data_IF_301467959030
#
_entry.id   IF_301467959030
#
_cell.length_a   1.000
_cell.length_b   1.000
_cell.length_c   1.000
_cell.angle_alpha   90.00
_cell.angle_beta   90.00
_cell.angle_gamma   90.00
#
_symmetry.space_group_name_H-M   'P 1'
#
loop_
_entity.id
_entity.type
_entity.pdbx_description
1 polymer ?
#
# COMPACT_ATOMS: atom_id res chain seq x y z
N UNK A 1 15.52 40.72 21.90
CA UNK A 1 14.60 40.13 20.96
C UNK A 1 14.26 38.51 21.82
N UNK A 2 13.23 38.48 22.04
CA UNK A 2 13.02 37.01 22.39
C UNK A 2 12.72 35.68 21.67
N UNK A 3 13.40 34.97 22.16
CA UNK A 3 13.21 33.50 21.13
C UNK A 3 12.17 32.83 21.83
N UNK A 4 11.11 32.95 20.27
CA UNK A 4 10.49 32.16 20.80
C UNK A 4 10.69 30.49 20.52
N UNK A 5 10.01 29.61 21.28
CA UNK A 5 10.40 28.77 21.20
C UNK A 5 9.25 27.86 20.01
N UNK A 6 9.89 27.45 19.09
CA UNK A 6 9.35 26.19 18.23
C UNK A 6 8.36 25.69 18.51
N UNK A 7 6.92 25.84 18.74
CA UNK A 7 6.21 24.84 19.46
C UNK A 7 5.89 23.55 18.25
N UNK A 8 6.51 22.55 18.73
CA UNK A 8 6.32 21.32 17.92
C UNK A 8 5.38 20.67 19.30
N UNK A 9 3.90 20.88 18.75
CA UNK A 9 3.06 19.63 19.50
C UNK A 9 2.94 18.86 19.37
N UNK A 10 3.51 17.61 19.66
CA UNK A 10 3.99 16.38 18.94
C UNK A 10 2.66 15.84 18.97
N UNK A 11 1.53 15.88 18.25
CA UNK A 11 0.40 15.05 17.69
C UNK A 11 0.72 13.80 17.48
N UNK A 12 0.29 12.70 18.26
CA UNK A 12 -0.01 11.35 18.20
C UNK A 12 0.14 11.00 16.65
N UNK A 13 0.31 9.88 16.19
CA UNK A 13 0.11 9.70 14.72
C UNK A 13 -0.88 9.47 14.68
N UNK A 14 -1.99 9.75 13.83
CA UNK A 14 -3.74 9.44 13.47
C UNK A 14 -3.99 8.17 12.23
N UNK A 15 -2.81 7.85 11.89
CA UNK A 15 -2.79 5.88 11.10
C UNK A 15 -2.10 5.55 11.68
N UNK A 16 -2.55 3.34 11.13
CA UNK A 16 -1.65 2.95 11.83
C UNK A 16 -2.34 1.61 10.94
N UNK A 17 -0.87 0.92 10.67
CA UNK A 17 -0.78 0.05 10.39
C UNK A 17 -0.06 -1.29 11.10
N UNK A 18 -1.08 -2.74 10.59
CA UNK A 18 -0.76 -4.17 11.06
C UNK A 18 -0.27 -4.93 10.06
N UNK A 19 1.28 -5.49 10.55
CA UNK A 19 1.33 -6.50 9.14
C UNK A 19 0.77 -7.80 9.95
N UNK A 20 0.08 -8.38 9.28
CA UNK A 20 -0.68 -9.79 9.27
C UNK A 20 0.69 -10.79 8.55
N UNK A 21 1.32 -11.69 8.38
CA UNK A 21 2.63 -12.37 7.94
C UNK A 21 2.35 -13.79 7.38
N UNK A 22 0.71 -13.70 7.15
CA UNK A 22 0.47 -15.11 6.75
C UNK A 22 0.18 -15.27 5.47
N UNK A 23 0.30 -16.22 4.75
CA UNK A 23 -0.27 -16.26 3.23
C UNK A 23 -0.67 -18.00 3.11
N UNK A 24 -1.46 -18.34 2.21
CA UNK A 24 -1.63 -19.54 2.10
C UNK A 24 -0.26 -20.50 1.47
N UNK A 25 -0.12 -19.47 0.16
CA UNK A 25 1.40 -19.17 -0.87
C UNK A 25 2.17 -18.23 -0.55
N UNK A 26 3.21 -18.68 -1.15
CA UNK A 26 4.26 -17.57 -1.28
C UNK A 26 4.22 -17.02 -3.54
N UNK A 27 3.33 -16.56 -3.80
CA UNK A 27 3.45 -15.97 -5.20
C UNK A 27 4.34 -15.50 -5.63
N UNK A 28 5.06 -15.95 -6.81
CA UNK A 28 6.49 -15.63 -7.22
C UNK A 28 6.68 -14.57 -7.59
N UNK A 29 6.39 -13.69 -7.46
CA UNK A 29 6.24 -12.28 -7.56
C UNK A 29 6.67 -11.35 -6.13
N UNK A 30 5.75 -11.68 -4.80
CA UNK A 30 5.76 -11.55 -3.63
C UNK A 30 7.21 -11.40 -2.56
N UNK A 31 7.58 -9.78 -2.61
CA UNK A 31 8.67 -9.20 -1.41
C UNK A 31 8.24 -9.25 -0.37
N UNK A 32 6.70 -9.25 -0.06
CA UNK A 32 6.46 -9.29 1.06
C UNK A 32 7.12 -9.74 2.00
N UNK A 33 6.94 -9.27 3.84
CA UNK A 33 7.23 -10.38 4.77
C UNK A 33 6.26 -11.08 4.99
N UNK A 34 6.18 -12.35 4.94
CA UNK A 34 5.42 -13.54 4.80
C UNK A 34 6.20 -14.92 4.96
N UNK A 35 5.07 -15.50 5.80
CA UNK A 35 5.52 -16.84 6.27
C UNK A 35 4.00 -17.69 5.30
N UNK A 36 4.77 -18.82 4.16
CA UNK A 36 3.52 -19.77 3.49
C UNK A 36 3.35 -20.38 4.09
N UNK A 37 2.15 -21.16 4.45
CA UNK A 37 1.66 -22.74 5.17
C UNK A 37 2.64 -22.88 6.55
N UNK A 38 2.21 -21.62 7.50
CA UNK A 38 2.58 -21.96 9.00
C UNK A 38 1.74 -21.27 9.68
N UNK A 39 0.64 -22.00 9.45
CA UNK A 39 -0.57 -21.81 10.44
C UNK A 39 -0.41 -22.18 12.17
N UNK A 40 0.72 -22.47 11.99
CA UNK A 40 1.19 -23.35 13.45
C UNK A 40 1.77 -21.83 14.45
N UNK A 41 2.06 -20.98 13.86
CA UNK A 41 2.79 -19.57 14.17
C UNK A 41 1.40 -18.60 14.81
N UNK A 42 0.62 -19.11 14.26
CA UNK A 42 -0.73 -17.79 14.49
C UNK A 42 -0.53 -17.60 15.57
N UNK A 43 -1.21 -18.59 16.60
CA UNK A 43 -1.09 -18.67 18.18
C UNK A 43 0.11 -17.84 18.83
N UNK A 44 1.42 -17.83 18.69
CA UNK A 44 2.91 -17.34 18.69
C UNK A 44 2.34 -15.52 18.26
N UNK A 45 2.00 -15.65 17.10
CA UNK A 45 2.19 -14.25 16.27
C UNK A 45 1.21 -13.21 17.15
N UNK A 46 0.02 -13.40 17.82
CA UNK A 46 -1.23 -13.12 17.71
C UNK A 46 -0.44 -12.80 19.68
N UNK A 47 0.13 -13.83 20.33
CA UNK A 47 0.60 -13.48 21.51
C UNK A 47 1.27 -11.83 21.63
N UNK A 48 2.52 -12.19 20.50
CA UNK A 48 4.00 -11.36 20.34
C UNK A 48 3.22 -9.78 19.73
N UNK A 49 1.98 -9.46 18.92
CA UNK A 49 1.23 -8.96 18.54
C UNK A 49 0.83 -7.72 19.88
N UNK A 50 0.13 -8.63 20.84
CA UNK A 50 -0.10 -8.30 21.79
C UNK A 50 0.95 -7.71 23.02
N UNK A 51 2.29 -8.12 23.05
CA UNK A 51 2.97 -7.69 23.72
C UNK A 51 3.59 -6.41 23.46
N UNK A 52 3.63 -6.80 21.87
CA UNK A 52 4.47 -5.07 21.16
C UNK A 52 3.23 -4.17 21.28
N UNK A 53 2.24 -4.09 21.35
CA UNK A 53 1.01 -3.43 21.65
C UNK A 53 1.12 -3.07 22.90
N UNK A 54 1.87 -3.56 24.06
CA UNK A 54 0.92 -3.38 25.37
C UNK A 54 2.05 -2.13 25.58
N UNK A 55 2.87 -1.23 25.36
CA UNK A 55 3.37 0.39 25.33
C UNK A 55 2.27 1.17 25.02
N UNK A 56 1.25 0.59 24.63
CA UNK A 56 -0.03 1.95 24.46
C UNK A 56 -1.00 1.58 25.91
N UNK A 57 -0.50 2.23 26.59
CA UNK A 57 -1.09 2.87 27.67
C UNK A 57 -2.98 2.68 28.00
N UNK A 58 -2.74 4.14 26.73
CA UNK A 58 -4.42 4.69 26.91
C UNK A 58 -4.39 4.39 25.18
N UNK A 59 -6.14 3.65 24.73
CA UNK A 59 -6.62 4.05 23.57
C UNK A 59 -5.74 5.28 22.56
N UNK A 60 -5.24 5.02 21.35
CA UNK A 60 -5.11 6.06 20.63
C UNK A 60 -5.95 6.15 19.30
N UNK A 61 -6.68 7.71 19.46
CA UNK A 61 -7.45 7.82 18.63
C UNK A 61 -6.61 8.15 16.87
N UNK A 62 -7.42 7.11 16.02
CA UNK A 62 -6.66 7.00 14.35
C UNK A 62 -8.00 7.50 13.92
N UNK A 63 -7.69 8.08 12.21
CA UNK A 63 -7.94 8.95 11.12
C UNK A 63 -8.13 7.30 10.24
N UNK A 64 -7.23 6.32 10.70
CA UNK A 64 -6.96 5.19 9.57
C UNK A 64 -6.09 3.78 9.91
N UNK A 65 -6.68 3.23 10.27
CA UNK A 65 -6.01 1.55 10.67
C UNK A 65 -6.22 0.79 9.32
N UNK A 66 -4.77 0.11 8.69
CA UNK A 66 -4.61 -0.97 7.99
C UNK A 66 -4.19 -2.25 8.02
N UNK A 67 -4.82 -3.04 7.50
CA UNK A 67 -4.34 -4.57 8.14
C UNK A 67 -3.78 -4.95 6.95
N UNK A 68 -2.50 -5.16 6.10
CA UNK A 68 -1.81 -5.94 5.04
C UNK A 68 -1.07 -6.96 5.09
N UNK A 69 -0.44 -6.99 4.21
CA UNK A 69 1.45 -7.94 4.37
C UNK A 69 1.26 -8.86 3.99
N UNK A 70 0.75 -10.17 4.56
CA UNK A 70 0.81 -11.18 3.77
C UNK A 70 -0.60 -11.63 3.17
N UNK A 71 -1.26 -11.60 4.23
CA UNK A 71 -3.18 -12.08 3.55
C UNK A 71 -3.67 -11.77 5.36
N UNK A 72 -4.27 -10.87 5.62
CA UNK A 72 -4.52 -10.72 6.92
C UNK A 72 -6.17 -11.48 6.46
N UNK A 73 -6.46 -11.77 5.71
CA UNK A 73 -8.41 -13.06 5.85
C UNK A 73 -7.24 -14.15 5.34
N UNK A 74 -6.35 -14.70 5.57
CA UNK A 74 -5.80 -15.85 5.90
C UNK A 74 -6.31 -17.05 7.07
N UNK A 75 -6.04 -15.44 7.83
CA UNK A 75 -6.66 -15.86 9.51
C UNK A 75 -7.47 -17.08 9.83
N UNK A 76 -8.00 -17.47 10.90
CA UNK A 76 -9.34 -18.22 10.80
C UNK A 76 -10.31 -17.38 11.20
N UNK A 77 -11.59 -17.50 11.43
CA UNK A 77 -12.23 -16.35 11.17
C UNK A 77 -12.15 -16.06 12.84
N UNK A 78 -12.14 -16.73 14.07
CA UNK A 78 -11.52 -16.94 15.24
C UNK A 78 -10.94 -16.09 15.69
N UNK A 79 -9.20 -16.09 14.72
CA UNK A 79 -8.22 -15.63 15.25
C UNK A 79 -7.97 -14.13 14.49
N UNK A 80 -8.70 -13.89 13.53
CA UNK A 80 -9.23 -12.54 13.10
C UNK A 80 -10.09 -11.70 14.06
N UNK A 81 -11.24 -12.54 14.70
CA UNK A 81 -11.64 -11.47 15.79
C UNK A 81 -10.89 -11.43 16.55
N UNK A 82 -10.07 -12.11 17.19
CA UNK A 82 -9.47 -12.01 17.94
C UNK A 82 -7.93 -11.19 17.98
N UNK A 83 -7.87 -10.72 16.82
CA UNK A 83 -7.05 -9.57 16.58
C UNK A 83 -7.64 -8.23 16.43
N UNK A 84 -8.76 -8.40 16.08
CA UNK A 84 -9.39 -7.28 16.00
C UNK A 84 -10.01 -6.37 17.52
N UNK A 85 -10.04 -7.88 18.24
CA UNK A 85 -10.29 -7.38 19.66
C UNK A 85 -9.03 -6.59 20.40
N UNK A 86 -8.23 -7.03 20.23
CA UNK A 86 -6.96 -6.41 20.50
C UNK A 86 -6.57 -4.90 19.67
N UNK A 87 -6.72 -4.88 18.52
CA UNK A 87 -6.84 -3.31 17.79
C UNK A 87 -7.40 -2.68 18.69
N UNK A 88 -9.02 -3.03 18.87
CA UNK A 88 -9.62 -2.10 19.39
C UNK A 88 -9.90 -1.70 21.12
N UNK A 89 -9.11 -2.76 21.58
CA UNK A 89 -8.67 -2.31 22.85
C UNK A 89 -7.18 -1.16 23.10
N UNK A 90 -6.76 -1.15 22.00
CA UNK A 90 -5.49 0.07 21.82
C UNK A 90 -5.78 1.03 21.39
N UNK A 91 -6.70 1.25 20.10
CA UNK A 91 -6.86 1.67 19.11
C UNK A 91 -8.34 2.31 19.16
N UNK A 92 -8.92 3.45 19.07
CA UNK A 92 -10.14 4.09 18.87
C UNK A 92 -10.07 4.59 17.25
N UNK A 93 -11.35 4.83 17.09
CA UNK A 93 -11.99 5.03 15.75
C UNK A 93 -12.56 6.56 15.66
N UNK A 94 -11.89 7.47 15.06
CA UNK A 94 -12.20 8.77 14.81
C UNK A 94 -13.51 8.84 13.65
N UNK A 95 -14.40 9.71 14.18
CA UNK A 95 -15.35 10.26 12.85
C UNK A 95 -15.15 10.00 11.97
N UNK A 96 -15.71 9.27 11.18
CA UNK A 96 -15.61 9.50 9.27
C UNK A 96 -14.27 8.64 9.21
N UNK A 97 -13.83 7.33 10.40
CA UNK A 97 -12.62 6.91 10.19
C UNK A 97 -12.33 5.94 8.80
N UNK A 98 -11.69 5.67 8.10
CA UNK A 98 -10.90 4.27 7.39
C UNK A 98 -10.35 3.30 8.31
N UNK A 99 -11.03 2.06 7.87
CA UNK A 99 -10.34 0.86 8.27
C UNK A 99 -10.35 0.04 7.25
N UNK A 100 -9.35 -0.47 6.49
CA UNK A 100 -9.14 -0.96 5.53
C UNK A 100 -8.49 -2.79 6.03
N UNK A 101 -8.87 -3.50 4.84
CA UNK A 101 -8.23 -5.11 5.28
C UNK A 101 -8.09 -5.84 3.54
N UNK A 102 -6.48 -6.06 3.98
CA UNK A 102 -6.29 -6.77 2.71
C UNK A 102 -6.85 -8.28 2.27
N UNK A 103 -7.44 -8.90 1.46
CA UNK A 103 -8.26 -9.76 1.40
C UNK A 103 -7.79 -10.42 0.01
N UNK A 104 -7.69 -11.98 -0.11
CA UNK A 104 -7.55 -13.11 -1.09
C UNK A 104 -9.18 -13.26 -1.61
N UNK A 105 -9.65 -13.23 -2.61
CA UNK A 105 -10.82 -13.38 -3.10
C UNK A 105 -11.67 -15.06 -2.48
N UNK A 106 -10.75 -15.95 -2.31
CA UNK A 106 -11.01 -17.71 -1.70
C UNK A 106 -11.10 -17.39 -0.61
N UNK A 107 -10.81 -16.51 0.83
CA UNK A 107 -10.72 -16.52 1.91
C UNK A 107 -11.87 -15.74 2.34
N UNK A 108 -13.18 -15.57 1.31
CA UNK A 108 -13.91 -14.62 1.66
C UNK A 108 -15.17 -14.95 0.96
N UNK A 109 -15.23 -16.30 0.41
CA UNK A 109 -16.19 -17.29 0.24
C UNK A 109 -17.25 -17.56 1.41
N UNK A 110 -16.55 -17.61 2.97
CA UNK A 110 -17.05 -17.72 3.86
C UNK A 110 -18.04 -16.96 4.72
N UNK A 111 -19.26 -16.98 4.37
CA UNK A 111 -20.28 -16.08 4.63
C UNK A 111 -20.00 -15.41 6.09
N UNK A 112 -19.47 -16.10 7.34
CA UNK A 112 -19.36 -15.90 8.68
C UNK A 112 -18.33 -14.98 8.77
N UNK A 113 -17.05 -15.00 7.81
CA UNK A 113 -15.78 -14.50 7.89
C UNK A 113 -16.27 -13.07 7.19
N UNK A 114 -17.24 -12.75 6.52
CA UNK A 114 -17.60 -11.14 5.84
C UNK A 114 -18.13 -10.61 6.87
N UNK A 115 -19.44 -11.36 7.65
CA UNK A 115 -19.94 -11.23 8.68
C UNK A 115 -19.51 -10.17 9.67
N UNK A 116 -18.34 -11.36 10.13
CA UNK A 116 -17.65 -10.41 11.30
C UNK A 116 -16.46 -9.52 10.92
N UNK A 117 -16.18 -9.40 9.21
CA UNK A 117 -15.44 -7.81 9.43
C UNK A 117 -16.24 -7.05 9.15
N UNK A 118 -17.41 -7.65 8.89
CA UNK A 118 -18.54 -6.30 8.62
C UNK A 118 -19.05 -5.19 9.91
N UNK A 119 -19.32 -6.59 11.04
CA UNK A 119 -19.34 -6.07 12.39
C UNK A 119 -18.43 -5.57 13.34
N UNK A 120 -17.13 -5.87 12.67
CA UNK A 120 -15.91 -5.53 13.43
C UNK A 120 -15.74 -3.52 13.51
N UNK A 121 -16.24 -2.98 12.54
CA UNK A 121 -15.88 -1.73 12.03
C UNK A 121 -15.01 -1.47 10.69
N UNK A 122 -14.64 -2.65 9.81
CA UNK A 122 -13.89 -2.83 8.64
C UNK A 122 -14.99 -2.28 7.81
N UNK A 123 -14.30 -0.97 7.23
CA UNK A 123 -15.34 -0.35 6.34
C UNK A 123 -14.79 -0.11 4.59
N UNK A 124 -13.42 -0.65 4.76
CA UNK A 124 -12.63 -1.26 3.54
C UNK A 124 -12.03 -2.26 3.15
N UNK A 125 -12.64 -2.91 1.91
CA UNK A 125 -11.63 -4.10 1.79
C UNK A 125 -10.40 -3.85 0.45
N UNK A 126 -9.51 -4.43 0.66
CA UNK A 126 -8.33 -4.46 -0.57
C UNK A 126 -8.50 -6.25 -1.05
N UNK A 127 -8.73 -6.00 -2.38
CA UNK A 127 -9.49 -7.60 -3.28
C UNK A 127 -8.13 -7.90 -4.04
N UNK A 128 -7.31 -8.57 -3.52
CA UNK A 128 -6.30 -9.30 -4.78
C UNK A 128 -6.31 -9.71 -5.75
N UNK A 129 -7.11 -9.59 -6.57
CA UNK A 129 -7.87 -9.83 -7.89
C UNK A 129 -6.53 -10.33 -8.84
N UNK A 130 -5.68 -9.43 -9.05
CA UNK A 130 -4.42 -9.22 -10.32
C UNK A 130 -4.98 -9.72 -11.69
N UNK A 131 -5.81 -10.40 -11.93
CA UNK A 131 -6.31 -10.57 -13.24
C UNK A 131 -7.79 -11.33 -13.55
N UNK A 132 -8.56 -11.69 -14.30
CA UNK A 132 -9.54 -12.29 -14.18
C UNK A 132 -9.24 -13.67 -15.71
N UNK A 133 -8.01 -13.43 -16.18
CA UNK A 133 -7.35 -14.50 -16.90
C UNK A 133 -6.97 -15.89 -16.40
N UNK A 134 -7.30 -17.18 -16.35
CA UNK A 134 -6.96 -17.61 -15.79
C UNK A 134 -5.10 -18.20 -16.54
N UNK A 135 -4.73 -17.97 -17.32
CA UNK A 135 -3.40 -18.46 -17.69
C UNK A 135 -2.85 -17.37 -16.91
N UNK A 136 -2.77 -15.99 -16.85
CA UNK A 136 -2.17 -15.28 -15.64
C UNK A 136 -2.05 -15.70 -14.54
N UNK A 137 -3.33 -15.54 -14.04
CA UNK A 137 -3.70 -16.27 -12.85
C UNK A 137 -3.15 -17.23 -12.58
N UNK A 138 -2.31 -18.44 -13.27
CA UNK A 138 -1.45 -19.57 -12.95
C UNK A 138 -0.27 -18.78 -13.08
N UNK A 139 0.49 -18.28 -13.93
CA UNK A 139 1.72 -17.44 -13.70
C UNK A 139 1.93 -16.69 -12.55
N UNK A 140 1.05 -15.66 -12.29
CA UNK A 140 1.30 -15.10 -10.86
C UNK A 140 0.94 -16.24 -9.23
N UNK A 141 0.77 -17.61 -9.69
CA UNK A 141 0.01 -18.53 -8.51
C UNK A 141 -0.69 -18.11 -7.93
N UNK A 142 -1.59 -17.23 -8.09
CA UNK A 142 -3.14 -17.03 -7.85
C UNK A 142 -3.96 -18.69 -7.56
N UNK A 143 -4.84 -18.68 -6.25
CA UNK A 143 -5.80 -19.98 -6.55
C UNK A 143 -7.04 -19.33 -6.55
N UNK A 144 -7.83 -18.62 -7.16
CA UNK A 144 -8.79 -18.00 -7.57
C UNK A 144 -9.02 -18.21 -8.55
N UNK A 145 -10.30 -17.80 -9.48
CA UNK A 145 -10.89 -17.63 -10.74
C UNK A 145 -11.88 -15.84 -10.77
N UNK A 146 -11.59 -15.62 -12.11
CA UNK A 146 -12.99 -14.77 -12.46
C UNK A 146 -14.28 -15.05 -11.73
N UNK A 147 -14.48 -16.27 -11.62
CA UNK A 147 -15.83 -16.53 -11.32
C UNK A 147 -16.20 -15.99 -10.05
N UNK A 148 -14.69 -16.66 -8.79
CA UNK A 148 -14.92 -16.68 -7.74
C UNK A 148 -15.07 -14.88 -7.41
N UNK A 149 -13.79 -14.46 -7.60
CA UNK A 149 -13.68 -12.81 -7.49
C UNK A 149 -15.41 -12.48 -7.42
N UNK A 150 -16.20 -12.46 -9.17
CA UNK A 150 -17.86 -11.89 -9.57
C UNK A 150 -18.15 -12.32 -8.17
N UNK A 151 -18.27 -13.48 -7.83
CA UNK A 151 -19.10 -14.06 -6.93
C UNK A 151 -18.56 -13.16 -5.39
N UNK A 152 -17.68 -12.98 -4.40
CA UNK A 152 -17.00 -12.47 -3.14
C UNK A 152 -17.19 -10.96 -3.72
N UNK A 153 -16.74 -10.26 -4.93
CA UNK A 153 -17.26 -8.90 -5.13
C UNK A 153 -18.77 -8.42 -4.86
N UNK A 154 -19.29 -9.33 -5.27
CA UNK A 154 -20.88 -8.95 -5.18
C UNK A 154 -21.35 -9.46 -3.69
N UNK A 155 -21.09 -10.67 -2.70
CA UNK A 155 -21.06 -10.67 -1.29
C UNK A 155 -20.49 -9.58 -0.76
N UNK A 156 -19.46 -9.17 -1.07
CA UNK A 156 -18.79 -7.87 -0.01
C UNK A 156 -19.58 -7.01 -0.26
N UNK A 157 -20.03 -6.03 -1.63
CA UNK A 157 -20.76 -4.72 -1.64
C UNK A 157 -21.85 -5.01 -0.74
N UNK A 158 -22.64 -5.98 -0.20
CA UNK A 158 -23.81 -5.92 0.49
C UNK A 158 -23.41 -5.25 2.06
N UNK A 159 -22.39 -5.94 2.46
CA UNK A 159 -21.89 -5.54 3.81
C UNK A 159 -21.22 -3.98 3.84
N UNK A 160 -20.04 -4.48 3.22
CA UNK A 160 -18.59 -3.13 3.06
C UNK A 160 -18.99 -2.45 1.54
N UNK A 161 -19.36 -1.44 1.54
CA UNK A 161 -19.70 -1.37 0.09
C UNK A 161 -18.33 -0.24 -0.55
N UNK A 162 -17.18 0.01 0.32
CA UNK A 162 -15.90 0.55 -0.38
C UNK A 162 -15.40 -0.94 -0.45
N UNK A 163 -14.91 -1.75 -1.62
CA UNK A 163 -14.25 -2.64 -2.27
C UNK A 163 -13.31 -1.91 -3.06
N UNK A 164 -11.89 -2.41 -2.73
CA UNK A 164 -10.90 -1.72 -4.41
C UNK A 164 -10.44 -3.12 -4.70
N UNK A 165 -10.27 -3.60 -5.85
CA UNK A 165 -9.85 -4.27 -6.41
C UNK A 165 -8.29 -4.34 -6.73
N UNK A 166 -6.89 -4.90 -6.63
CA UNK A 166 -5.82 -4.59 -6.71
C UNK A 166 -5.59 -5.85 -8.02
N UNK A 167 -5.19 -5.04 -9.33
CA UNK A 167 -5.03 -5.85 -10.41
C UNK A 167 -3.18 -5.33 -11.15
N UNK A 168 -2.99 -6.57 -11.85
CA UNK A 168 -1.61 -6.64 -12.62
C UNK A 168 -1.41 -6.43 -13.62
N UNK A 169 -0.88 -5.37 -14.89
CA UNK A 169 -0.46 -5.28 -15.35
C UNK A 169 0.98 -5.79 -15.95
N UNK A 170 1.43 -6.45 -17.42
CA UNK A 170 2.90 -6.68 -17.61
C UNK A 170 3.35 -7.89 -16.84
N UNK A 171 2.27 -9.02 -16.97
CA UNK A 171 2.29 -10.50 -16.37
C UNK A 171 2.70 -10.99 -17.60
N UNK A 172 3.60 -12.00 -17.68
CA UNK A 172 4.54 -12.63 -18.63
C UNK A 172 3.31 -13.53 -19.42
N UNK A 173 3.42 -13.26 -21.06
CA UNK A 173 2.64 -13.55 -22.18
C UNK A 173 1.56 -12.75 -21.75
N UNK A 174 0.78 -11.72 -21.53
CA UNK A 174 0.05 -10.76 -21.47
C UNK A 174 -0.18 -10.03 -22.39
N UNK A 175 -1.31 -10.39 -23.44
CA UNK A 175 -1.32 -9.19 -24.36
C UNK A 175 -1.76 -7.84 -24.13
N UNK A 176 -2.07 -6.84 -24.40
CA UNK A 176 -3.15 -5.77 -24.83
C UNK A 176 -4.55 -6.13 -24.57
N UNK A 177 -4.85 -7.10 -25.30
CA UNK A 177 -6.26 -7.54 -25.62
C UNK A 177 -6.56 -8.04 -23.97
N UNK A 178 -5.77 -8.93 -23.46
CA UNK A 178 -6.46 -9.77 -22.12
C UNK A 178 -6.44 -8.51 -21.28
N UNK A 179 -5.71 -7.43 -21.42
CA UNK A 179 -5.60 -5.98 -20.32
C UNK A 179 -7.00 -5.57 -20.24
N UNK A 180 -7.24 -5.34 -22.04
CA UNK A 180 -8.34 -4.38 -21.99
C UNK A 180 -9.52 -5.53 -21.17
N UNK A 181 -9.65 -6.50 -21.84
CA UNK A 181 -11.06 -8.02 -20.45
C UNK A 181 -10.76 -7.79 -19.15
N UNK A 182 -9.48 -7.71 -18.82
CA UNK A 182 -9.33 -7.30 -17.50
C UNK A 182 -10.03 -6.52 -16.61
N UNK A 183 -9.37 -4.90 -17.64
CA UNK A 183 -10.00 -3.62 -17.07
C UNK A 183 -11.61 -3.66 -17.19
N UNK A 184 -11.97 -4.26 -18.36
CA UNK A 184 -13.20 -4.48 -18.48
C UNK A 184 -14.53 -4.78 -17.98
N UNK A 185 -14.17 -6.29 -17.09
CA UNK A 185 -14.61 -6.98 -16.44
C UNK A 185 -14.67 -6.15 -14.90
N UNK A 186 -13.36 -5.72 -14.31
CA UNK A 186 -13.16 -5.00 -13.26
C UNK A 186 -14.05 -3.54 -13.10
N UNK A 187 -14.02 -3.04 -14.30
CA UNK A 187 -15.37 -1.41 -14.41
C UNK A 187 -16.71 -2.06 -14.12
N UNK A 188 -17.07 -3.60 -14.77
CA UNK A 188 -18.33 -4.06 -14.68
C UNK A 188 -18.90 -4.63 -13.28
N UNK A 189 -17.81 -4.75 -12.43
CA UNK A 189 -17.81 -4.64 -10.80
C UNK A 189 -18.15 -3.60 -9.95
N UNK A 190 -18.19 -2.70 -10.66
CA UNK A 190 -17.94 -1.19 -10.31
C UNK A 190 -17.39 -0.97 -8.86
N UNK A 191 -16.67 -1.64 -8.25
CA UNK A 191 -15.78 -1.17 -7.06
C UNK A 191 -15.49 0.20 -7.17
N UNK A 192 -15.22 0.80 -6.03
CA UNK A 192 -15.27 2.11 -5.54
C UNK A 192 -13.89 2.58 -5.85
N UNK A 193 -12.89 1.62 -5.63
CA UNK A 193 -11.06 1.97 -6.04
C UNK A 193 -10.76 0.97 -7.13
N UNK A 194 -9.86 1.15 -7.99
CA UNK A 194 -8.91 0.09 -8.42
C UNK A 194 -7.37 0.84 -8.54
N UNK A 195 -6.81 -0.34 -8.09
CA UNK A 195 -5.01 -0.58 -8.04
C UNK A 195 -5.12 -0.87 -9.24
N UNK A 196 -3.93 -0.57 -9.97
CA UNK A 196 -3.44 -0.92 -11.44
C UNK A 196 -1.84 -1.09 -11.43
N UNK A 197 -1.22 -2.17 -11.01
CA UNK A 197 0.92 -2.31 -10.74
C UNK A 197 1.06 -3.24 -11.93
N UNK A 198 2.40 -2.24 -12.64
CA UNK A 198 2.97 -3.14 -13.15
C UNK A 198 3.84 -4.47 -12.50
N UNK A 199 3.83 -5.18 -13.23
CA UNK A 199 4.52 -6.25 -12.68
C UNK A 199 6.25 -6.19 -12.13
N UNK A 200 6.49 -5.91 -11.28
CA UNK A 200 8.12 -6.16 -10.75
C UNK A 200 8.47 -7.18 -10.37
N UNK A 201 10.00 -7.40 -10.70
CA UNK A 201 10.79 -8.74 -10.51
C UNK A 201 11.81 -8.00 -9.14
N UNK A 202 11.30 -8.39 -8.05
CA UNK A 202 12.09 -7.67 -7.18
C UNK A 202 13.23 -8.89 -6.81
N UNK A 203 14.25 -8.52 -6.06
CA UNK A 203 15.29 -9.77 -5.36
C UNK A 203 14.81 -10.06 -5.06
N UNK A 204 15.33 -11.70 -4.65
CA UNK A 204 14.89 -12.61 -3.44
C UNK A 204 13.97 -13.19 -4.06
N UNK A 205 12.78 -12.96 -4.80
CA UNK A 205 11.44 -13.15 -5.55
C UNK A 205 12.01 -14.75 -6.25
N UNK A 206 11.04 -15.29 -6.70
CA UNK A 206 10.76 -16.62 -7.19
C UNK A 206 10.75 -15.78 -8.53
N UNK A 207 10.06 -15.17 -9.01
CA UNK A 207 10.08 -14.59 -10.24
C UNK A 207 11.53 -13.81 -10.85
N UNK A 208 12.30 -12.97 -9.74
CA UNK A 208 13.77 -12.71 -10.01
C UNK A 208 14.42 -13.80 -10.71
N UNK A 209 14.56 -15.12 -9.85
CA UNK A 209 15.42 -16.38 -10.26
C UNK A 209 15.26 -16.61 -11.34
N UNK A 210 13.73 -16.65 -11.85
CA UNK A 210 13.01 -17.08 -13.01
C UNK A 210 13.61 -16.80 -14.13
N UNK A 211 13.94 -15.35 -14.45
CA UNK A 211 13.77 -13.98 -14.96
C UNK A 211 15.77 -14.30 -15.41
N UNK A 212 16.09 -13.99 -14.40
CA UNK A 212 17.68 -14.50 -14.58
C UNK A 212 18.33 -15.58 -15.07
N UNK A 213 17.39 -16.73 -15.32
CA UNK A 213 17.75 -18.54 -15.59
C UNK A 213 16.83 -17.96 -17.13
N UNK A 214 16.12 -17.32 -17.06
CA UNK A 214 15.46 -16.76 -18.92
C UNK A 214 14.45 -18.01 -18.97
N UNK A 215 13.65 -18.47 -18.08
CA UNK A 215 12.22 -19.91 -17.33
C UNK A 215 11.33 -18.82 -17.48
N UNK A 216 11.29 -17.13 -17.58
CA UNK A 216 10.21 -16.39 -16.96
C UNK A 216 10.71 -15.08 -17.70
N UNK A 217 10.11 -14.71 -18.90
CA UNK A 217 10.62 -13.30 -19.43
C UNK A 217 9.74 -12.64 -19.43
N UNK A 218 9.86 -10.60 -19.43
CA UNK A 218 8.71 -9.78 -18.78
C UNK A 218 8.21 -9.83 -20.23
N UNK A 219 7.21 -8.73 -20.31
CA UNK A 219 6.89 -8.27 -21.58
C UNK A 219 7.75 -7.08 -22.23
N UNK A 220 7.23 -6.87 -23.23
CA UNK A 220 8.42 -5.89 -24.10
C UNK A 220 7.91 -3.79 -23.03
N UNK A 221 9.12 -3.34 -22.72
CA UNK A 221 8.70 -2.78 -21.88
C UNK A 221 7.95 -1.30 -22.46
N UNK A 222 7.48 -1.49 -24.28
CA UNK A 222 6.37 -0.92 -25.00
C UNK A 222 5.03 -1.29 -24.79
N UNK A 223 4.58 -2.63 -24.65
CA UNK A 223 3.58 -3.23 -23.74
C UNK A 223 3.15 -2.55 -22.25
N UNK A 224 4.19 -2.84 -21.84
CA UNK A 224 3.72 -2.24 -20.42
C UNK A 224 3.49 -0.73 -20.66
N UNK A 225 3.76 0.14 -21.29
CA UNK A 225 3.71 1.58 -21.25
C UNK A 225 2.20 1.61 -21.53
N UNK A 226 1.96 0.94 -22.89
CA UNK A 226 0.55 1.06 -23.67
C UNK A 226 -0.24 0.32 -22.72
N UNK A 227 -0.12 -0.51 -22.03
CA UNK A 227 -0.94 -1.16 -20.98
C UNK A 227 -1.20 -0.29 -19.97
N UNK A 228 -0.21 0.51 -19.20
CA UNK A 228 -0.56 1.43 -18.47
C UNK A 228 -1.34 2.73 -18.98
N UNK A 229 -1.08 3.27 -20.00
CA UNK A 229 -1.62 4.32 -20.83
C UNK A 229 -2.87 4.23 -21.01
N UNK A 230 -3.41 2.80 -21.61
CA UNK A 230 -4.98 2.20 -21.73
C UNK A 230 -5.27 2.22 -20.44
N UNK A 231 -5.26 1.93 -18.76
CA UNK A 231 -5.29 1.95 -18.04
C UNK A 231 -6.18 3.16 -17.52
N UNK A 232 -5.15 3.85 -17.65
CA UNK A 232 -5.27 5.23 -17.71
C UNK A 232 -6.48 6.01 -18.20
N UNK A 233 -6.62 6.10 -19.69
CA UNK A 233 -7.63 6.42 -20.36
C UNK A 233 -8.62 5.60 -19.90
N UNK A 234 -9.38 4.42 -19.88
CA UNK A 234 -10.02 3.63 -19.77
C UNK A 234 -11.11 3.89 -18.32
N UNK A 235 -10.01 4.19 -17.07
CA UNK A 235 -10.48 3.88 -16.06
C UNK A 235 -10.98 5.52 -15.66
N UNK A 236 -10.84 6.13 -16.25
CA UNK A 236 -11.00 7.85 -16.13
C UNK A 236 -11.95 7.99 -17.21
N UNK A 237 -12.60 7.17 -18.35
CA UNK A 237 -13.35 7.59 -18.89
C UNK A 237 -14.87 6.66 -18.08
N UNK A 238 -15.07 5.61 -17.23
CA UNK A 238 -15.25 5.12 -16.65
C UNK A 238 -15.79 6.05 -14.86
N UNK A 239 -15.09 7.28 -15.01
CA UNK A 239 -15.16 7.90 -13.91
C UNK A 239 -14.27 8.03 -12.97
N UNK A 240 -13.61 6.49 -13.06
CA UNK A 240 -12.57 6.73 -12.03
C UNK A 240 -11.44 8.13 -12.02
N UNK A 241 -11.31 8.65 -11.02
CA UNK A 241 -9.73 9.61 -11.14
C UNK A 241 -8.49 8.77 -10.51
N UNK A 242 -7.75 8.54 -11.60
CA UNK A 242 -6.19 8.95 -10.89
C UNK A 242 -5.75 9.95 -9.80
N UNK A 243 -5.18 9.74 -9.13
CA UNK A 243 -5.05 9.87 -7.83
C UNK A 243 -3.57 10.20 -7.22
N UNK A 244 -3.07 9.09 -7.80
CA UNK A 244 -1.44 9.18 -7.64
C UNK A 244 -1.06 7.49 -8.87
N UNK A 245 0.36 7.31 -8.77
CA UNK A 245 0.78 6.26 -9.90
C UNK A 245 0.27 5.21 -10.05
N UNK A 246 -0.71 4.19 -8.99
CA UNK A 246 -0.68 3.17 -9.37
C UNK A 246 -2.60 3.13 -9.19
N UNK A 247 -3.12 3.65 -8.25
CA UNK A 247 -4.40 3.85 -7.83
C UNK A 247 -5.38 4.98 -8.72
N UNK A 248 -6.80 4.53 -8.62
CA UNK A 248 -8.23 5.14 -9.13
C UNK A 248 -9.03 4.95 -8.17
N UNK A 249 -9.80 6.09 -8.21
CA UNK A 249 -10.73 6.34 -7.06
C UNK A 249 -12.28 6.62 -7.74
N UNK A 250 -13.25 6.56 -7.35
CA UNK A 250 -14.30 7.32 -7.25
C UNK A 250 -13.95 8.45 -6.21
N UNK A 251 -14.54 9.70 -6.56
CA UNK A 251 -14.38 10.66 -5.72
C UNK A 251 -14.82 10.30 -4.02
N UNK A 252 -13.78 10.93 -3.18
CA UNK A 252 -13.76 10.57 -1.95
C UNK A 252 -13.34 8.85 -1.41
N UNK A 253 -13.32 8.24 -2.16
CA UNK A 253 -12.93 6.60 -2.11
C UNK A 253 -10.99 5.99 -2.33
N UNK A 254 -10.77 7.22 -2.22
CA UNK A 254 -8.98 7.18 -2.21
C UNK A 254 -8.54 6.92 -1.12
N UNK A 255 -7.82 6.20 -0.73
CA UNK A 255 -7.32 5.02 0.25
C UNK A 255 -6.57 6.42 0.99
N UNK A 256 -7.40 6.81 1.82
CA UNK A 256 -6.76 7.64 2.97
C UNK A 256 -5.41 6.78 3.93
N UNK A 257 -5.18 5.52 3.86
CA UNK A 257 -3.97 5.46 4.67
C UNK A 257 -3.10 5.68 3.51
N UNK A 258 -2.79 5.10 2.33
CA UNK A 258 -1.57 5.39 1.27
C UNK A 258 -2.00 6.97 1.09
N UNK A 259 -2.31 7.81 1.17
CA UNK A 259 -2.43 9.24 0.95
C UNK A 259 -1.30 9.92 1.99
N UNK A 260 -1.68 9.37 3.49
CA UNK A 260 -0.72 9.43 4.22
C UNK A 260 0.53 8.86 4.04
N UNK A 261 0.72 7.75 3.64
CA UNK A 261 2.25 7.89 3.44
C UNK A 261 2.78 8.86 2.03
N UNK A 262 2.17 9.39 0.84
CA UNK A 262 2.24 10.19 -0.15
C UNK A 262 2.50 11.47 0.77
N UNK A 263 1.68 11.91 1.81
CA UNK A 263 2.25 12.99 2.25
C UNK A 263 3.03 13.31 3.58
N UNK A 264 3.94 11.88 3.51
CA UNK A 264 4.68 11.53 4.28
C UNK A 264 4.40 12.22 5.91
N UNK A 265 2.96 11.97 6.04
CA UNK A 265 2.31 12.03 7.28
C UNK A 265 2.68 11.36 8.65
N UNK A 266 3.14 11.42 9.79
CA UNK A 266 3.68 10.87 10.80
C UNK A 266 2.74 9.19 10.26
N UNK A 267 3.04 7.65 11.04
CA UNK A 267 1.95 6.61 11.26
C UNK A 267 2.80 5.53 12.19
N UNK A 268 2.02 4.48 12.57
CA UNK A 268 2.79 3.52 13.57
C UNK A 268 2.09 2.23 13.06
N UNK A 269 3.02 1.33 13.14
CA UNK A 269 3.17 0.19 12.52
C UNK A 269 4.13 -0.73 13.36
N UNK A 270 3.01 -1.99 13.30
CA UNK A 270 3.46 -3.38 14.24
C UNK A 270 3.78 -4.40 13.39
N UNK A 271 4.32 -5.30 14.07
CA UNK A 271 3.77 -6.84 13.14
C UNK A 271 5.47 -7.29 12.76
N UNK A 272 5.86 -8.03 12.29
CA UNK A 272 7.40 -8.40 11.74
C UNK A 272 7.15 -7.24 10.09
N UNK A 273 8.74 -6.99 10.37
CA UNK A 273 8.57 -6.04 9.04
C UNK A 273 8.27 -4.77 9.03
N UNK A 274 7.14 -4.73 9.68
CA UNK A 274 6.27 -3.07 9.91
C UNK A 274 7.31 -2.56 9.90
N UNK A 275 7.48 -0.83 9.18
CA UNK A 275 7.85 0.05 9.43
C UNK A 275 7.17 1.05 9.81
N UNK A 276 7.54 2.36 10.69
CA UNK A 276 6.96 3.37 11.34
C UNK A 276 7.45 4.55 10.90
N UNK A 277 6.91 5.67 10.85
CA UNK A 277 7.32 7.12 10.78
C UNK A 277 7.02 8.02 12.10
N UNK A 278 7.47 8.44 13.05
CA UNK A 278 7.56 9.15 14.15
C UNK A 278 8.06 10.44 14.01
N UNK A 279 7.78 11.81 13.75
CA UNK A 279 8.19 12.69 14.50
C UNK A 279 10.05 12.80 14.23
N UNK A 280 10.34 12.79 12.63
CA UNK A 280 11.42 12.40 11.89
C UNK A 280 12.34 11.02 12.09
N UNK A 281 11.94 10.40 13.10
CA UNK A 281 12.15 9.22 12.91
C UNK A 281 11.50 7.97 12.00
N UNK A 282 12.70 6.97 11.47
CA UNK A 282 11.82 6.26 10.73
C UNK A 282 12.62 4.54 11.71
N UNK A 283 11.80 3.13 11.74
CA UNK A 283 11.74 2.71 12.77
C UNK A 283 11.27 1.27 11.76
N UNK A 284 12.14 0.52 11.45
CA UNK A 284 11.87 -0.83 11.31
C UNK A 284 11.73 -2.32 11.88
N UNK A 285 10.57 -2.58 12.00
CA UNK A 285 10.90 -4.51 13.39
C UNK A 285 11.59 -5.11 11.95
N UNK A 286 11.91 -6.36 12.60
CA UNK A 286 12.78 -7.40 11.88
C UNK A 286 12.11 -8.43 10.96
N UNK A 287 12.42 -8.36 9.72
CA UNK A 287 11.60 -8.93 8.48
C UNK A 287 11.55 -10.16 8.51
N UNK A 288 12.26 -11.32 9.26
CA UNK A 288 12.22 -12.30 9.27
C UNK A 288 11.31 -12.61 10.45
N UNK A 289 10.02 -13.50 9.87
CA UNK A 289 8.96 -13.68 11.35
C UNK A 289 9.73 -13.59 12.08
N UNK A 290 10.03 -15.18 11.92
CA UNK A 290 10.77 -15.94 13.51
C UNK A 290 11.33 -15.56 14.30
N UNK A 291 12.62 -14.67 13.41
CA UNK A 291 13.24 -13.43 14.58
C UNK A 291 12.91 -12.84 15.39
N UNK A 292 11.14 -12.04 14.56
CA UNK A 292 10.78 -10.71 15.45
C UNK A 292 9.77 -12.00 16.54
N UNK A 293 9.62 -13.03 16.36
CA UNK A 293 8.52 -14.00 17.12
C UNK A 293 9.56 -13.79 18.41
N UNK A 294 10.77 -14.82 18.27
CA UNK A 294 11.57 -14.62 18.84
C UNK A 294 12.11 -13.56 19.99
N UNK A 295 12.11 -12.33 19.10
CA UNK A 295 12.78 -11.25 20.32
C UNK A 295 11.45 -10.78 21.08
N UNK A 296 10.06 -10.82 20.29
CA UNK A 296 9.25 -10.81 21.05
C UNK A 296 8.83 -11.67 22.46
N UNK A 297 9.26 -13.22 22.15
CA UNK A 297 9.27 -13.88 23.19
C UNK A 297 9.92 -13.66 24.47
N UNK A 298 11.09 -13.14 23.79
CA UNK A 298 12.55 -12.98 25.09
C UNK A 298 12.14 -11.48 25.53
N UNK A 299 11.36 -11.14 25.07
CA UNK A 299 11.39 -9.32 26.06
C UNK A 299 11.66 -8.31 25.05
N UNK A 300 12.78 -8.49 23.82
CA UNK A 300 13.36 -7.80 23.51
C UNK A 300 12.61 -7.14 22.60
N UNK A 301 13.60 -5.76 22.38
CA UNK A 301 13.04 -4.80 21.21
C UNK A 301 12.76 -5.54 19.57
N UNK A 302 11.27 -5.37 18.82
CA UNK A 302 11.06 -6.24 18.08
C UNK A 302 11.79 -5.41 16.09
N UNK A 303 12.29 -4.07 17.01
CA UNK A 303 12.92 -3.03 15.70
C UNK A 303 14.11 -3.44 15.93
N UNK A 304 14.73 -4.12 14.20
CA UNK A 304 16.15 -3.78 13.60
C UNK A 304 16.33 -2.97 13.45
N UNK A 305 15.61 -2.30 12.81
CA UNK A 305 16.81 -0.96 12.23
C UNK A 305 16.29 0.32 13.21
N UNK A 306 16.63 1.90 12.57
CA UNK A 306 16.32 2.97 13.25
C UNK A 306 16.77 4.35 12.69
N UNK A 307 16.47 4.93 11.91
CA UNK A 307 17.02 5.99 11.16
C UNK A 307 16.50 7.58 11.94
N UNK A 308 16.89 8.42 12.19
CA UNK A 308 16.62 9.44 11.81
C UNK A 308 16.97 11.01 10.90
N UNK A 309 15.67 11.44 10.12
CA UNK A 309 16.19 11.71 9.15
C UNK A 309 16.07 13.41 9.36
N UNK A 310 17.85 13.45 8.90
CA UNK A 310 17.94 15.26 9.25
C UNK A 310 17.01 16.15 8.27
N UNK A 311 16.71 17.27 8.64
CA UNK A 311 15.57 18.39 8.53
C UNK A 311 15.58 18.04 6.77
N UNK A 312 16.57 18.50 6.07
CA UNK A 312 16.76 18.24 4.57
C UNK A 312 16.44 16.86 3.75
N UNK A 313 16.81 15.58 4.25
CA UNK A 313 16.77 14.73 4.16
C UNK A 313 14.87 13.88 3.87
N UNK A 314 14.51 14.79 5.11
CA UNK A 314 12.83 14.77 5.06
C UNK A 314 12.19 15.51 4.47
N UNK A 315 12.61 16.68 3.80
CA UNK A 315 12.08 17.79 2.94
C UNK A 315 12.16 16.90 1.17
N UNK A 316 13.55 16.23 1.37
CA UNK A 316 13.73 15.41 -0.10
C UNK A 316 12.40 14.59 -0.27
N UNK A 317 12.73 13.61 1.19
CA UNK A 317 11.21 12.50 0.97
C UNK A 317 9.93 12.93 0.75
N UNK A 318 9.68 13.77 1.13
CA UNK A 318 8.67 14.37 1.29
C UNK A 318 8.43 14.51 -0.57
N UNK A 319 9.31 15.55 -1.50
CA UNK A 319 9.41 15.34 -2.70
C UNK A 319 9.01 14.34 -3.23
N UNK A 320 10.15 13.24 -3.01
CA UNK A 320 9.58 11.90 -3.60
C UNK A 320 8.30 11.03 -3.61
N UNK A 321 7.89 11.32 -2.32
CA UNK A 321 7.00 10.80 -2.08
C UNK A 321 5.39 11.37 -2.91
N UNK A 322 5.62 12.67 -2.30
CA UNK A 322 4.53 13.58 -3.20
C UNK A 322 4.40 13.67 -4.72
N UNK A 323 5.67 13.48 -5.48
CA UNK A 323 5.48 13.47 -6.66
C UNK A 323 4.63 12.06 -7.15
N UNK A 324 4.45 11.15 -6.01
CA UNK A 324 3.40 10.00 -6.69
C UNK A 324 2.45 10.47 -6.63
N UNK A 325 1.71 11.40 -6.51
CA UNK A 325 0.34 11.94 -6.47
C UNK A 325 0.64 12.84 -7.67
N UNK A 326 -0.73 12.55 -8.15
CA UNK A 326 -1.17 13.34 -9.60
C UNK A 326 -1.21 14.60 -9.72
N UNK A 327 -1.80 15.65 -8.16
CA UNK A 327 -1.67 16.86 -8.18
C UNK A 327 -0.22 17.49 -7.53
N UNK A 328 0.80 16.26 -7.55
CA UNK A 328 2.37 16.69 -6.91
C UNK A 328 1.68 17.63 -5.50
N UNK A 329 3.26 18.16 -5.38
CA UNK A 329 3.24 19.15 -4.53
C UNK A 329 2.99 21.11 -4.46
N UNK A 330 2.32 21.30 -3.69
CA UNK A 330 2.37 22.35 -3.48
C UNK A 330 3.39 23.09 -2.77
N UNK A 331 4.28 24.62 -3.69
CA UNK A 331 5.44 25.29 -3.30
C UNK A 331 5.20 25.52 -1.84
N UNK A 332 4.00 26.67 -1.43
CA UNK A 332 3.95 27.05 -0.29
C UNK A 332 3.66 26.50 0.74
N UNK A 333 2.90 25.18 0.20
CA UNK A 333 2.50 24.34 1.76
C UNK A 333 4.04 23.34 1.91
N UNK A 334 4.60 23.19 0.83
CA UNK A 334 5.91 22.24 0.90
C UNK A 334 6.91 23.16 1.95
N UNK A 335 6.81 24.70 1.84
CA UNK A 335 7.83 25.28 2.12
C UNK A 335 7.37 25.62 3.67
N UNK A 336 5.74 25.98 3.65
CA UNK A 336 5.00 25.84 5.11
C UNK A 336 5.64 24.72 5.79
N UNK A 337 5.89 23.73 5.29
CA UNK A 337 5.79 22.06 5.93
C UNK A 337 7.63 21.98 6.66
N UNK A 338 8.07 22.65 5.72
CA UNK A 338 9.60 22.02 5.72
C UNK A 338 10.60 22.93 5.95
N UNK A 339 10.47 24.51 5.81
CA UNK A 339 11.28 25.34 5.60
C UNK A 339 12.07 25.53 4.63
N UNK A 340 12.18 24.78 3.70
CA UNK A 340 13.01 24.19 2.25
C UNK A 340 11.95 25.04 1.38
N UNK A 341 12.77 25.60 0.43
CA UNK A 341 11.97 26.16 -1.03
C UNK A 341 12.44 24.79 -1.72
N UNK A 342 11.30 23.92 -2.61
CA UNK A 342 10.81 22.90 -3.22
C UNK A 342 12.35 22.95 -4.16
N UNK A 343 11.93 24.39 -5.21
CA UNK A 343 12.87 24.69 -6.55
C UNK A 343 14.35 24.64 -6.21
N UNK A 344 15.06 25.03 -4.77
CA UNK A 344 16.55 25.51 -4.59
C UNK A 344 16.51 24.02 -4.28
N UNK A 345 15.57 23.37 -3.22
CA UNK A 345 16.71 22.07 -3.07
C UNK A 345 16.23 20.80 -4.02
N UNK A 346 15.62 21.14 -5.41
CA UNK A 346 15.59 20.26 -6.27
C UNK A 346 16.51 20.58 -7.15
N UNK A 347 16.88 21.96 -7.05
CA UNK A 347 17.87 22.24 -7.81
C UNK A 347 18.52 22.04 -9.80
N UNK A 348 19.67 21.92 -10.00
CA UNK A 348 19.41 21.67 -11.60
C UNK A 348 18.83 20.14 -12.21
N UNK A 349 18.56 19.48 -11.09
CA UNK A 349 17.99 18.08 -11.83
C UNK A 349 16.44 18.49 -12.06
N UNK A 350 16.28 19.37 -10.99
CA UNK A 350 14.29 19.76 -11.11
C UNK A 350 14.26 20.23 -12.13
N UNK A 351 15.19 21.33 -12.78
CA UNK A 351 15.08 21.97 -13.46
C UNK A 351 15.61 21.63 -15.05
N UNK A 352 16.15 20.60 -15.04
CA UNK A 352 16.58 19.93 -16.03
C UNK A 352 15.16 19.00 -16.40
N UNK A 353 14.51 18.14 -15.11
CA UNK A 353 13.23 17.53 -15.52
C UNK A 353 12.68 18.45 -16.34
N UNK A 354 12.32 19.44 -15.78
CA UNK A 354 11.17 20.60 -16.18
C UNK A 354 11.15 20.84 -17.93
N UNK A 355 12.70 20.94 -18.27
CA UNK A 355 12.93 21.12 -19.15
C UNK A 355 12.82 19.87 -20.26
N UNK A 356 13.22 18.85 -19.84
CA UNK A 356 12.75 17.70 -20.61
C UNK A 356 11.32 17.44 -20.17
N UNK A 357 10.13 18.22 -20.03
CA UNK A 357 8.61 17.48 -19.70
C UNK A 357 7.95 16.66 -19.32
N UNK A 358 9.55 16.13 -18.50
CA UNK A 358 8.71 14.97 -16.97
C UNK A 358 8.23 15.73 -16.07
N UNK A 359 8.47 16.77 -15.39
CA UNK A 359 7.90 17.45 -14.47
C UNK A 359 7.39 18.80 -15.34
N UNK A 360 5.99 19.06 -14.62
CA UNK A 360 5.66 20.47 -15.28
C UNK A 360 5.27 21.34 -13.95
N UNK A 361 5.25 22.88 -14.02
CA UNK A 361 4.86 23.53 -13.03
C UNK A 361 3.65 24.34 -13.24
N UNK A 362 2.72 24.01 -13.07
CA UNK A 362 1.19 24.38 -12.90
C UNK A 362 0.55 25.03 -11.70
N UNK A 363 0.74 26.20 -11.94
CA UNK A 363 1.00 27.94 -10.57
C UNK A 363 1.61 27.02 -9.91
N UNK A 364 0.84 27.16 -8.45
CA UNK A 364 2.05 27.01 -7.39
C UNK A 364 2.51 25.34 -7.36
N UNK A 365 1.99 24.66 -7.87
CA UNK A 365 2.10 22.68 -8.10
C UNK A 365 2.93 22.88 -9.01
N UNK A 366 4.40 21.33 -8.66
CA UNK A 366 5.05 20.93 -9.07
C UNK A 366 4.67 19.47 -9.30
N UNK A 367 4.63 19.17 -10.54
CA UNK A 367 4.31 17.35 -10.69
C UNK A 367 4.74 16.85 -11.86
N UNK A 368 4.74 15.31 -11.85
CA UNK A 368 4.72 14.40 -13.06
C UNK A 368 4.49 14.87 -14.41
N UNK A 369 4.19 15.16 -15.45
CA UNK A 369 3.39 15.09 -16.49
C UNK A 369 2.90 14.34 -16.96
N UNK A 370 2.52 13.60 -18.31
CA UNK A 370 2.06 12.26 -18.31
C UNK A 370 3.03 11.43 -19.09
N UNK A 371 4.07 12.18 -19.25
CA UNK A 371 5.02 11.39 -20.27
C UNK A 371 5.93 10.93 -18.77
N UNK A 372 5.90 12.13 -17.75
CA UNK A 372 7.26 11.76 -16.34
C UNK A 372 6.77 10.74 -15.67
N UNK A 373 5.35 10.61 -15.21
CA UNK A 373 4.61 9.25 -14.80
C UNK A 373 4.80 7.84 -15.40
N UNK A 374 5.15 7.31 -17.01
CA UNK A 374 5.72 6.52 -17.10
C UNK A 374 7.54 6.16 -16.45
N UNK A 375 8.31 7.26 -16.56
CA UNK A 375 9.18 7.10 -15.63
C UNK A 375 9.63 7.88 -14.30
N UNK A 376 8.61 7.64 -13.54
CA UNK A 376 8.33 8.51 -12.28
C UNK A 376 9.14 7.65 -10.73
N UNK A 377 10.10 6.69 -10.94
CA UNK A 377 10.51 6.06 -10.37
C UNK A 377 12.59 6.98 -10.72
N UNK A 378 12.15 7.05 -11.75
CA UNK A 378 14.53 7.64 -12.54
C UNK A 378 13.79 9.06 -12.20
N UNK A 379 12.94 9.47 -12.15
CA UNK A 379 12.48 11.08 -12.00
C UNK A 379 12.34 11.03 -10.29
N UNK A 380 12.08 10.52 -9.37
CA UNK A 380 12.09 10.59 -7.78
C UNK A 380 13.74 10.31 -7.83
N UNK A 381 14.29 8.88 -8.27
CA UNK A 381 15.26 8.97 -7.62
C UNK A 381 16.50 9.99 -8.21
N UNK A 382 16.11 10.77 -9.31
CA UNK A 382 17.40 11.81 -9.68
C UNK A 382 17.25 13.25 -8.41
N UNK A 383 16.29 13.07 -7.82
CA UNK A 383 15.96 14.32 -6.88
C UNK A 383 16.10 13.81 -5.50
N UNK A 384 16.89 12.56 -4.98
CA UNK A 384 16.71 12.52 -3.86
C UNK A 384 18.73 12.98 -3.00
#
# INVERSE_FOLDING_TARGET
MQNRPVSLSVSLPRSVYIHVPFCRHRCGYCDFTLVAGRDDLIGDYLSALKRELQSIDKPIEVDTMFLGGGTPTHLPNERLCELIGVLRSRFSLAPGYEWSIEANPRDLLDADKLTSLAGSGINRISLGVQSFNSSELSILERDHDGGIVREVTAAIRESIPNVALDLIFGVPGQTLTDWKSTLDEAVQLRPRHLSTYGLTFEKGTSFWTRRAKGTLSPVPEELEREMYAHAIGQLTEAGYRHYEISNFAQPGFECRHNLGYWNAKPYLAFGPGAASYIDGVRRSNHRSVFTWLKRMESGHSPVAEEERLKPEQAARELIMLGLRMVDGLDLDEFRGRTGFDLIELGGATLQHQLREQLLEQRGSRIRLTNAGRFVADSVVSDLL
#
